data_IF_009062798293
#
_entry.id   IF_009062798293
#
_cell.length_a   1.000
_cell.length_b   1.000
_cell.length_c   1.000
_cell.angle_alpha   90.00
_cell.angle_beta   90.00
_cell.angle_gamma   90.00
#
_symmetry.space_group_name_H-M   'P 1'
#
loop_
_entity.id
_entity.type
_entity.pdbx_description
1 polymer ?
#
# COMPACT_ATOMS: atom_id res chain seq x y z
N UNK A 1 2.77 -2.26 10.11
CA UNK A 1 1.15 -1.88 8.96
C UNK A 1 -0.08 -1.85 9.48
N UNK A 2 -1.18 -1.56 8.94
CA UNK A 2 -2.25 -1.68 9.25
C UNK A 2 -3.12 -1.13 7.53
N UNK A 3 -4.13 -1.57 7.10
CA UNK A 3 -4.68 -1.44 5.91
C UNK A 3 -6.09 -2.25 6.46
N UNK A 4 -7.02 -0.96 6.58
CA UNK A 4 -8.54 -1.17 7.00
C UNK A 4 -9.43 -0.64 6.45
N UNK A 5 -10.52 -1.28 5.79
CA UNK A 5 -11.79 -0.99 5.18
C UNK A 5 -12.29 0.09 5.79
N UNK A 6 -12.60 1.42 5.40
CA UNK A 6 -13.49 2.05 5.78
C UNK A 6 -15.35 2.45 5.22
N UNK A 7 -15.21 2.22 4.42
CA UNK A 7 -16.01 2.32 3.54
C UNK A 7 -16.46 1.83 1.92
N UNK A 8 -17.32 1.41 1.43
CA UNK A 8 -17.85 0.54 0.08
C UNK A 8 -18.93 0.88 -0.14
N UNK A 9 -19.21 0.49 -1.30
CA UNK A 9 -20.24 0.66 -2.26
C UNK A 9 -20.52 -0.89 -2.27
N UNK A 10 -21.33 -1.25 -1.68
CA UNK A 10 -22.53 -3.02 -1.52
C UNK A 10 -22.63 -3.11 -3.47
N UNK A 11 -22.33 -4.30 -3.71
CA UNK A 11 -22.07 -4.89 -5.21
C UNK A 11 -23.82 -4.95 -5.41
N UNK A 12 -24.62 -5.51 -4.07
CA UNK A 12 -25.99 -5.89 -4.67
C UNK A 12 -27.06 -4.24 -4.56
N UNK A 13 -26.49 -2.99 -4.16
CA UNK A 13 -27.28 -1.93 -4.55
C UNK A 13 -26.93 -1.25 -5.67
N UNK A 14 -25.97 -1.41 -6.24
CA UNK A 14 -25.51 -1.39 -7.90
C UNK A 14 -26.26 -2.45 -8.51
N UNK A 15 -26.58 -3.39 -8.57
CA UNK A 15 -27.50 -4.52 -9.47
C UNK A 15 -28.62 -4.29 -9.12
N UNK A 16 -29.35 -3.83 -8.40
CA UNK A 16 -30.43 -3.53 -7.97
C UNK A 16 -30.97 -2.20 -8.87
N UNK A 17 -29.83 -1.31 -8.58
CA UNK A 17 -30.33 -0.21 -9.66
C UNK A 17 -29.83 -0.12 -11.08
N UNK A 18 -28.95 -1.52 -11.38
CA UNK A 18 -28.71 -1.51 -13.11
C UNK A 18 -29.54 -2.65 -14.11
N UNK A 19 -30.17 -2.87 -12.89
CA UNK A 19 -31.54 -3.97 -13.52
C UNK A 19 -30.82 -5.40 -13.44
N UNK A 20 -29.63 -5.57 -12.99
CA UNK A 20 -29.05 -6.78 -12.83
C UNK A 20 -27.80 -7.22 -13.67
N UNK A 21 -27.01 -5.68 -13.97
CA UNK A 21 -25.63 -6.63 -14.25
C UNK A 21 -25.01 -7.16 -13.54
N UNK A 22 -23.95 -7.94 -14.29
CA UNK A 22 -22.89 -8.77 -13.87
C UNK A 22 -21.78 -7.87 -12.89
N UNK A 23 -20.98 -8.41 -11.51
CA UNK A 23 -20.21 -8.12 -11.01
C UNK A 23 -18.90 -7.13 -12.04
N UNK A 24 -19.03 -7.70 -12.80
CA UNK A 24 -17.47 -7.33 -13.98
C UNK A 24 -17.46 -5.77 -14.45
N UNK A 25 -18.99 -5.74 -15.19
CA UNK A 25 -19.58 -4.22 -15.25
C UNK A 25 -19.98 -3.83 -14.75
N UNK A 26 -19.91 -3.90 -13.32
CA UNK A 26 -20.34 -3.34 -12.30
C UNK A 26 -18.83 -2.57 -11.20
N UNK A 27 -17.71 -3.22 -11.63
CA UNK A 27 -16.43 -2.69 -11.07
C UNK A 27 -16.14 -1.36 -10.75
N UNK A 28 -16.30 -0.41 -12.36
CA UNK A 28 -16.39 0.96 -12.02
C UNK A 28 -16.80 1.45 -11.00
N UNK A 29 -18.00 1.15 -10.54
CA UNK A 29 -18.80 1.85 -9.71
C UNK A 29 -18.98 1.67 -8.62
N UNK A 30 -18.06 0.67 -8.32
CA UNK A 30 -17.58 0.38 -6.61
C UNK A 30 -16.83 1.28 -6.12
N UNK A 31 -17.19 1.58 -5.19
CA UNK A 31 -15.97 2.71 -4.32
C UNK A 31 -15.27 2.04 -3.15
N UNK A 32 -14.17 2.23 -2.91
CA UNK A 32 -13.48 1.63 -1.61
C UNK A 32 -12.84 2.36 -0.54
N UNK A 33 -12.69 3.24 0.45
CA UNK A 33 -11.92 3.77 1.16
C UNK A 33 -11.39 3.13 2.21
N UNK A 34 -9.90 2.87 1.93
CA UNK A 34 -9.19 2.35 2.71
C UNK A 34 -8.33 3.51 3.73
N UNK A 35 -8.27 2.93 4.88
CA UNK A 35 -6.93 3.51 6.09
C UNK A 35 -5.95 3.14 6.09
N UNK A 36 -5.02 3.87 5.38
CA UNK A 36 -3.62 3.26 5.49
C UNK A 36 -2.50 3.74 6.68
N UNK A 37 -2.30 2.88 7.14
CA UNK A 37 -1.89 3.26 8.86
C UNK A 37 0.10 2.62 8.94
N UNK A 38 1.17 2.99 9.17
CA UNK A 38 2.42 2.51 9.64
C UNK A 38 3.30 1.76 8.31
N UNK A 39 2.94 2.84 6.86
CA UNK A 39 4.14 2.39 6.28
C UNK A 39 4.69 3.38 5.73
N UNK A 40 6.20 3.09 5.18
CA UNK A 40 7.62 3.50 4.86
C UNK A 40 6.88 4.92 3.83
N UNK A 41 7.49 5.51 3.44
CA UNK A 41 7.65 6.95 2.76
C UNK A 41 7.59 5.88 1.05
N UNK A 42 9.27 5.12 1.52
CA UNK A 42 8.92 4.53 0.28
C UNK A 42 7.96 3.47 -0.13
N UNK A 43 7.39 2.86 0.57
CA UNK A 43 5.80 2.19 0.00
C UNK A 43 4.55 3.42 -0.24
N UNK A 44 4.52 4.59 0.40
CA UNK A 44 3.53 5.42 -0.41
C UNK A 44 4.22 5.82 -1.49
N UNK A 45 5.35 6.06 -1.83
CA UNK A 45 6.12 6.83 -3.19
C UNK A 45 5.71 5.42 -4.33
N UNK A 46 5.17 4.34 -4.10
CA UNK A 46 4.68 3.22 -4.59
C UNK A 46 3.23 3.59 -5.27
N UNK A 47 2.65 3.58 -3.89
CA UNK A 47 1.31 3.24 -3.82
C UNK A 47 0.45 4.48 -4.88
N UNK A 48 1.02 5.80 -4.67
CA UNK A 48 0.03 6.85 -4.97
C UNK A 48 0.79 7.12 -6.68
N UNK A 49 1.60 5.78 -7.36
CA UNK A 49 1.73 5.71 -8.54
C UNK A 49 0.59 5.77 -9.34
N UNK A 50 -0.40 5.00 -8.51
CA UNK A 50 -1.68 4.46 -9.17
C UNK A 50 -2.76 5.84 -9.01
N UNK A 51 -2.94 5.86 -10.09
CA UNK A 51 -3.90 7.36 -10.83
C UNK A 51 -4.69 7.51 -10.82
N UNK A 52 -5.67 6.43 -10.96
CA UNK A 52 -7.25 6.01 -10.47
C UNK A 52 -7.53 6.02 -9.04
N UNK A 53 -7.53 7.03 -8.26
CA UNK A 53 -7.19 6.75 -6.93
C UNK A 53 -7.62 8.24 -6.25
N UNK A 54 -8.34 8.46 -4.63
CA UNK A 54 -7.78 9.59 -4.15
C UNK A 54 -7.42 9.55 -3.31
N UNK A 55 -6.33 10.91 -2.78
CA UNK A 55 -5.19 10.24 -1.44
C UNK A 55 -5.65 11.52 -1.16
N UNK A 56 -5.51 11.31 0.36
CA UNK A 56 -4.98 12.39 1.73
C UNK A 56 -4.13 11.58 2.29
N UNK A 57 -2.68 11.84 2.65
CA UNK A 57 -1.62 11.71 3.10
C UNK A 57 -1.17 12.52 4.52
N UNK A 58 -0.46 12.17 5.22
CA UNK A 58 0.04 12.73 6.36
C UNK A 58 1.20 13.51 5.91
N UNK A 59 1.18 14.74 6.15
CA UNK A 59 2.44 15.61 5.43
C UNK A 59 3.53 16.13 6.41
N UNK A 60 4.73 16.06 5.97
CA UNK A 60 5.91 15.75 6.57
C UNK A 60 5.98 17.24 7.13
N UNK A 61 5.40 18.53 6.12
CA UNK A 61 5.67 19.55 6.50
C UNK A 61 4.45 20.48 7.63
N UNK A 62 3.86 19.82 8.40
CA UNK A 62 3.25 20.01 9.42
C UNK A 62 3.47 19.39 10.90
N UNK A 63 3.46 18.17 10.49
CA UNK A 63 3.91 17.35 12.11
C UNK A 63 5.45 17.33 12.02
N UNK A 64 5.41 17.77 13.75
CA UNK A 64 6.52 17.67 14.02
C UNK A 64 7.18 16.33 14.74
N UNK A 65 8.42 16.31 13.65
CA UNK A 65 8.82 14.18 14.24
C UNK A 65 10.07 14.25 15.09
N UNK A 66 9.20 14.69 16.37
CA UNK A 66 10.02 14.68 17.71
C UNK A 66 10.83 13.25 18.17
N UNK A 67 10.29 12.18 17.43
CA UNK A 67 10.50 10.97 17.70
C UNK A 67 10.52 10.22 16.27
N UNK A 68 11.24 10.08 15.48
CA UNK A 68 11.09 9.28 14.15
C UNK A 68 11.83 7.88 14.41
N UNK A 69 12.95 7.79 15.86
CA UNK A 69 12.95 6.40 15.83
C UNK A 69 11.82 5.23 16.09
N UNK A 70 10.68 6.26 16.63
CA UNK A 70 9.65 5.22 17.08
C UNK A 70 8.47 5.05 15.82
N UNK A 71 8.64 5.71 15.04
CA UNK A 71 8.22 5.83 13.49
C UNK A 71 8.98 5.40 12.24
N UNK A 72 9.27 4.37 12.11
CA UNK A 72 10.53 4.39 11.03
C UNK A 72 9.75 2.65 10.92
N UNK A 73 9.62 2.20 9.23
CA UNK A 73 9.30 0.88 8.54
C UNK A 73 11.06 0.38 9.07
N UNK A 74 11.09 -0.64 9.78
CA UNK A 74 12.38 -1.38 9.76
C UNK A 74 11.96 -3.04 8.13
N UNK A 75 13.00 -2.50 7.28
CA UNK A 75 12.96 -3.60 6.24
C UNK A 75 13.48 -4.59 6.98
N UNK A 76 12.87 -5.84 6.68
CA UNK A 76 13.16 -7.36 7.46
C UNK A 76 14.51 -8.34 7.12
N UNK A 77 14.77 -7.52 5.52
CA UNK A 77 16.50 -7.77 5.67
C UNK A 77 17.17 -6.98 7.04
N UNK A 78 17.31 -5.50 6.57
CA UNK A 78 18.33 -5.09 7.78
C UNK A 78 17.50 -5.69 9.19
N UNK A 79 16.06 -5.94 9.79
CA UNK A 79 16.23 -6.85 10.84
C UNK A 79 16.98 -7.92 11.09
N UNK A 80 17.00 -8.83 9.75
CA UNK A 80 17.75 -10.33 9.86
C UNK A 80 19.47 -9.96 10.12
N UNK A 81 20.07 -8.44 9.81
CA UNK A 81 21.17 -8.26 10.00
C UNK A 81 21.57 -7.72 11.19
N UNK A 82 20.82 -7.42 12.32
CA UNK A 82 20.50 -7.38 13.71
C UNK A 82 20.11 -5.27 13.32
N UNK A 83 20.03 -4.69 12.64
CA UNK A 83 19.09 -3.58 12.61
C UNK A 83 20.07 -2.52 13.29
N UNK A 84 20.85 -2.76 14.17
CA UNK A 84 20.99 -1.80 15.30
C UNK A 84 22.05 -0.72 14.97
N UNK A 85 22.68 -0.40 13.45
CA UNK A 85 23.26 0.24 12.68
C UNK A 85 21.90 1.28 12.01
N UNK A 86 21.21 0.65 11.32
CA UNK A 86 19.99 1.14 11.00
C UNK A 86 19.38 1.96 12.04
N UNK A 87 18.99 2.05 13.25
CA UNK A 87 18.20 2.46 13.70
C UNK A 87 19.61 3.57 14.62
N UNK A 88 20.65 3.64 14.91
CA UNK A 88 21.66 4.68 15.02
C UNK A 88 21.39 5.88 14.07
N UNK A 89 21.39 5.04 12.87
CA UNK A 89 21.65 6.18 11.70
C UNK A 89 20.34 7.30 11.31
N UNK A 90 19.19 6.29 11.48
CA UNK A 90 17.84 6.68 11.93
C UNK A 90 17.65 8.05 13.06
N UNK A 91 18.21 7.59 14.06
CA UNK A 91 18.75 8.52 15.35
C UNK A 91 19.36 9.73 15.00
N UNK A 92 20.45 9.63 14.25
CA UNK A 92 21.19 10.62 13.56
C UNK A 92 20.35 11.65 12.57
N UNK A 93 19.48 10.91 11.91
CA UNK A 93 18.95 11.79 10.97
C UNK A 93 17.82 12.53 11.35
N UNK A 94 17.05 11.78 12.78
CA UNK A 94 16.11 12.73 13.73
C UNK A 94 17.01 13.95 14.21
N UNK A 95 18.13 13.64 15.01
CA UNK A 95 18.58 14.63 15.79
C UNK A 95 18.76 15.90 14.66
N UNK A 96 19.68 15.58 13.64
CA UNK A 96 19.70 16.58 12.48
C UNK A 96 18.77 17.12 11.74
N UNK A 97 17.53 16.69 11.45
CA UNK A 97 16.42 17.60 11.18
C UNK A 97 16.03 18.59 12.35
N UNK A 98 16.08 17.86 13.89
CA UNK A 98 15.63 18.74 14.84
C UNK A 98 16.57 20.13 14.92
N UNK A 99 17.80 19.38 15.12
CA UNK A 99 19.23 20.80 15.03
C UNK A 99 19.11 22.00 13.76
N UNK A 100 18.78 21.41 12.60
CA UNK A 100 17.79 22.24 11.39
C UNK A 100 16.71 23.45 11.65
N UNK A 101 15.70 22.65 12.25
CA UNK A 101 14.85 23.63 12.68
C UNK A 101 14.37 24.17 13.72
N UNK A 102 15.63 23.55 14.76
CA UNK A 102 16.32 24.67 15.74
C UNK A 102 17.06 26.24 15.40
N UNK A 103 17.48 25.63 14.08
CA UNK A 103 18.49 26.86 13.15
C UNK A 103 17.34 27.68 12.68
N UNK A 104 16.02 27.57 12.42
CA UNK A 104 15.26 28.58 11.84
C UNK A 104 15.06 27.60 10.10
N UNK A 105 15.77 26.59 10.30
CA UNK A 105 15.30 26.21 8.79
C UNK A 105 13.89 25.66 8.12
N UNK A 106 13.38 26.19 7.53
CA UNK A 106 11.72 25.78 7.67
C UNK A 106 11.38 24.03 7.43
N UNK A 107 10.33 23.92 8.35
CA UNK A 107 10.38 22.36 8.14
C UNK A 107 10.65 21.33 6.56
N UNK A 108 9.83 22.26 5.70
CA UNK A 108 9.89 21.30 4.50
C UNK A 108 11.25 21.23 3.64
N UNK A 109 12.02 22.05 4.32
CA UNK A 109 13.45 22.07 3.86
C UNK A 109 14.19 21.12 4.92
N UNK A 110 14.03 21.05 6.05
CA UNK A 110 14.57 20.15 7.27
C UNK A 110 14.52 18.91 7.01
N UNK A 111 13.10 18.47 6.52
CA UNK A 111 13.17 17.05 6.46
C UNK A 111 13.51 16.36 5.24
N UNK A 112 14.70 17.29 4.33
CA UNK A 112 15.22 16.21 3.27
C UNK A 112 16.47 15.39 3.50
N UNK A 113 16.75 15.45 5.23
CA UNK A 113 17.79 14.03 6.21
C UNK A 113 16.60 13.20 6.44
N UNK A 114 15.41 13.07 6.29
CA UNK A 114 14.61 12.10 6.84
C UNK A 114 14.44 11.15 5.66
N UNK A 115 15.23 9.83 6.41
CA UNK A 115 15.10 8.58 5.23
C UNK A 115 13.71 8.07 4.97
N UNK A 116 14.04 7.35 3.67
CA UNK A 116 12.79 6.61 3.08
C UNK A 116 12.07 6.15 4.25
N UNK A 117 12.54 5.45 5.38
CA UNK A 117 11.72 4.22 6.18
C UNK A 117 10.95 4.92 7.17
N UNK A 118 10.88 6.28 7.42
CA UNK A 118 9.85 7.44 7.74
C UNK A 118 8.56 6.79 7.47
N UNK A 119 7.77 6.98 8.98
CA UNK A 119 6.66 5.94 8.79
C UNK A 119 5.44 7.39 8.26
N UNK A 120 4.45 7.39 7.26
CA UNK A 120 3.55 7.82 7.12
C UNK A 120 2.05 6.90 7.18
N UNK A 121 0.83 7.46 6.91
CA UNK A 121 -0.10 6.80 7.09
C UNK A 121 -1.10 8.18 6.08
N UNK A 122 -1.90 7.78 5.25
CA UNK A 122 -3.13 8.10 4.64
C UNK A 122 -4.15 7.42 4.17
N UNK A 123 -5.19 8.32 3.80
CA UNK A 123 -6.79 7.55 3.23
C UNK A 123 -6.64 7.59 1.55
N UNK A 124 -6.94 6.44 1.40
CA UNK A 124 -7.08 5.94 0.29
C UNK A 124 -8.56 5.47 -0.66
N UNK A 125 -8.55 6.40 -1.67
CA UNK A 125 -10.48 5.73 -2.25
C UNK A 125 -9.86 4.79 -3.74
N UNK A 126 -10.14 3.67 -4.14
CA UNK A 126 -10.47 3.50 -5.61
C UNK A 126 -11.39 2.71 -5.91
N UNK A 127 -11.67 3.01 -7.26
CA UNK A 127 -13.10 2.01 -7.81
C UNK A 127 -12.29 0.51 -7.57
N UNK A 128 -13.07 -0.52 -7.55
CA UNK A 128 -13.03 -1.52 -7.96
C UNK A 128 -12.29 -2.14 -8.75
N UNK A 129 -12.38 -1.60 -10.43
CA UNK A 129 -11.47 -2.00 -11.32
C UNK A 129 -10.08 -1.61 -11.53
N UNK A 130 -10.08 -0.11 -10.56
CA UNK A 130 -8.85 -0.20 -10.22
C UNK A 130 -8.09 -0.75 -9.19
N UNK A 131 -8.97 -1.34 -7.98
CA UNK A 131 -7.95 -1.78 -7.28
C UNK A 131 -7.79 -3.47 -7.82
N UNK A 132 -8.61 -4.17 -8.75
CA UNK A 132 -8.08 -5.23 -9.44
C UNK A 132 -6.85 -4.99 -9.78
N UNK A 133 -6.51 -3.80 -11.02
CA UNK A 133 -5.42 -3.34 -11.42
C UNK A 133 -4.03 -3.31 -10.25
N UNK A 134 -4.56 -3.09 -9.14
CA UNK A 134 -3.37 -2.40 -8.00
C UNK A 134 -2.82 -3.74 -7.70
N UNK A 135 -4.15 -4.86 -6.97
CA UNK A 135 -3.71 -6.16 -7.01
C UNK A 135 -2.74 -6.71 -7.55
N UNK A 136 -3.58 -6.91 -9.27
CA UNK A 136 -2.58 -7.45 -10.20
C UNK A 136 -1.21 -7.07 -9.98
N UNK A 137 -0.95 -5.63 -9.83
CA UNK A 137 0.70 -5.24 -9.77
C UNK A 137 1.71 -5.73 -8.57
N UNK A 138 0.56 -5.48 -7.32
CA UNK A 138 1.13 -5.33 -6.15
C UNK A 138 0.91 -6.51 -5.24
N UNK A 139 0.49 -7.63 -5.71
CA UNK A 139 0.54 -9.05 -4.78
C UNK A 139 1.39 -9.79 -5.30
N UNK A 140 1.93 -9.12 -6.60
CA UNK A 140 3.09 -9.84 -7.48
C UNK A 140 4.25 -10.72 -6.55
N UNK A 141 5.05 -11.33 -7.33
CA UNK A 141 6.29 -11.88 -6.40
C UNK A 141 7.09 -10.84 -6.45
N UNK A 142 7.30 -9.84 -7.37
CA UNK A 142 8.44 -9.52 -7.65
C UNK A 142 7.91 -7.84 -7.18
N UNK A 143 7.06 -7.70 -6.43
CA UNK A 143 6.57 -6.54 -6.01
C UNK A 143 7.61 -6.26 -4.32
N UNK A 144 8.11 -5.18 -4.26
CA UNK A 144 8.68 -4.80 -2.71
C UNK A 144 7.77 -5.66 -1.86
N UNK A 145 8.42 -6.17 -0.62
CA UNK A 145 8.09 -6.68 0.51
C UNK A 145 6.63 -5.98 0.92
N UNK A 146 6.76 -4.80 1.32
CA UNK A 146 6.30 -3.56 1.89
C UNK A 146 4.99 -3.58 0.86
N UNK A 147 4.79 -3.22 -0.02
CA UNK A 147 3.88 -2.98 -0.94
C UNK A 147 2.95 -4.01 -1.06
N UNK A 148 3.97 -5.32 -1.30
CA UNK A 148 2.99 -6.67 -1.43
C UNK A 148 2.10 -7.06 -0.27
N UNK A 149 2.56 -6.74 0.60
CA UNK A 149 2.14 -6.98 1.79
C UNK A 149 0.69 -5.96 2.73
N UNK A 150 0.94 -5.09 2.26
CA UNK A 150 -0.36 -3.40 2.01
C UNK A 150 -1.06 -4.14 1.18
N UNK A 151 -0.81 -4.87 0.11
CA UNK A 151 -1.86 -5.10 -0.95
C UNK A 151 -2.49 -6.77 -0.62
N UNK A 152 -1.92 -7.30 0.47
CA UNK A 152 -2.59 -8.86 0.64
C UNK A 152 -3.21 -7.99 1.58
N UNK A 153 -2.70 -7.15 2.62
CA UNK A 153 -3.55 -6.69 3.76
C UNK A 153 -5.09 -6.08 2.97
N UNK A 154 -4.88 -5.07 2.31
CA UNK A 154 -5.86 -4.75 1.56
C UNK A 154 -7.35 -5.56 0.49
N UNK A 155 -6.42 -6.62 0.11
CA UNK A 155 -7.25 -7.45 -0.90
C UNK A 155 -8.19 -8.37 0.30
N UNK A 156 -7.41 -8.77 1.73
CA UNK A 156 -8.14 -9.15 2.59
C UNK A 156 -9.31 -8.29 2.88
N UNK A 157 -9.24 -7.51 3.05
CA UNK A 157 -10.26 -6.71 3.93
C UNK A 157 -11.62 -6.30 2.86
N UNK A 158 -10.74 -6.44 1.09
CA UNK A 158 -11.99 -6.56 0.15
C UNK A 158 -12.83 -7.47 -0.34
N UNK A 159 -12.41 -8.97 -0.64
CA UNK A 159 -12.77 -10.15 0.23
C UNK A 159 -13.39 -10.35 1.10
N UNK A 160 -13.66 -9.92 2.11
CA UNK A 160 -14.02 -9.67 3.28
C UNK A 160 -15.69 -9.30 3.45
N UNK A 161 -15.61 -8.04 2.73
CA UNK A 161 -16.38 -7.14 2.11
C UNK A 161 -17.72 -7.55 0.84
N UNK A 162 -16.91 -8.13 -0.04
CA UNK A 162 -17.32 -8.29 -1.44
C UNK A 162 -16.95 -9.58 -1.99
N UNK A 163 -17.29 -10.80 -1.62
CA UNK A 163 -16.24 -11.54 -1.87
C UNK A 163 -16.76 -12.49 -3.64
N UNK A 164 -17.85 -11.98 -3.30
CA UNK A 164 -18.22 -12.32 -5.24
C UNK A 164 -17.14 -11.44 -5.99
N UNK A 165 -17.02 -10.05 -5.90
CA UNK A 165 -16.35 -9.56 -6.62
C UNK A 165 -14.51 -9.66 -6.74
N UNK A 166 -13.77 -9.91 -4.98
CA UNK A 166 -12.44 -10.04 -4.79
C UNK A 166 -12.08 -11.60 -4.73
N UNK A 167 -12.93 -12.61 -4.98
CA UNK A 167 -12.42 -14.04 -4.92
C UNK A 167 -11.41 -14.09 -6.34
N UNK A 168 -11.59 -13.26 -7.27
CA UNK A 168 -10.80 -13.59 -8.76
C UNK A 168 -9.52 -12.90 -8.71
N UNK A 169 -9.76 -11.55 -7.95
CA UNK A 169 -8.72 -10.49 -7.69
C UNK A 169 -7.32 -11.20 -6.84
N UNK A 170 -6.18 -10.91 -7.14
CA UNK A 170 -4.53 -11.69 -6.81
C UNK A 170 -3.81 -10.68 -7.81
N UNK A 171 -2.42 -11.50 -7.84
CA UNK A 171 -1.57 -11.02 -8.79
C UNK A 171 -2.51 -11.59 -9.98
N UNK A 172 -1.58 -10.73 -11.24
CA UNK A 172 -1.95 -11.05 -12.36
C UNK A 172 -1.65 -12.56 -13.41
N UNK A 173 -0.79 -13.14 -12.57
CA UNK A 173 -0.86 -14.38 -12.91
C UNK A 173 -1.92 -15.46 -12.28
N UNK A 174 -2.14 -15.18 -11.35
CA UNK A 174 -3.57 -15.73 -10.64
C UNK A 174 -4.85 -14.92 -11.58
N UNK A 175 -4.83 -13.77 -11.48
CA UNK A 175 -6.25 -13.70 -12.76
C UNK A 175 -6.69 -13.85 -14.04
N UNK A 176 -5.22 -13.84 -14.40
CA UNK A 176 -5.16 -14.65 -16.06
C UNK A 176 -4.98 -15.87 -16.25
N UNK A 177 -4.59 -16.69 -15.26
CA UNK A 177 -4.24 -17.92 -15.25
C UNK A 177 -2.96 -18.13 -16.37
N UNK A 178 -1.98 -16.86 -16.44
CA UNK A 178 -0.87 -16.88 -16.73
C UNK A 178 0.19 -15.77 -16.44
N UNK A 179 1.45 -15.83 -16.48
CA UNK A 179 2.48 -14.51 -16.27
C UNK A 179 2.51 -13.63 -17.78
N UNK A 180 2.24 -12.56 -17.43
CA UNK A 180 2.14 -11.55 -18.49
C UNK A 180 3.57 -10.91 -18.45
N UNK A 181 4.55 -11.11 -17.46
CA UNK A 181 5.95 -10.21 -17.40
C UNK A 181 7.18 -11.02 -18.30
N UNK A 182 6.63 -11.95 -19.10
CA UNK A 182 7.55 -12.58 -20.40
C UNK A 182 8.84 -13.00 -19.41
N UNK A 183 9.63 -12.22 -20.31
CA UNK A 183 11.40 -12.73 -19.95
C UNK A 183 11.26 -11.84 -18.20
N UNK A 184 10.68 -11.40 -17.71
CA UNK A 184 10.98 -10.98 -16.18
C UNK A 184 9.72 -11.52 -15.36
N UNK A 185 9.82 -12.89 -15.61
CA UNK A 185 9.01 -13.63 -14.55
C UNK A 185 9.38 -13.83 -13.59
N UNK A 186 8.66 -14.32 -12.59
CA UNK A 186 9.85 -14.51 -10.95
C UNK A 186 9.75 -16.03 -11.00
N UNK A 187 9.05 -16.53 -12.14
CA UNK A 187 9.23 -18.05 -12.14
C UNK A 187 8.09 -19.13 -10.66
N UNK A 188 7.79 -18.24 -10.09
CA UNK A 188 7.02 -18.89 -8.53
C UNK A 188 5.82 -18.80 -9.09
N UNK A 189 5.12 -19.02 -9.97
CA UNK A 189 3.58 -19.13 -10.60
C UNK A 189 2.42 -19.83 -9.80
N UNK A 190 3.13 -21.09 -9.99
CA UNK A 190 2.43 -21.84 -8.54
C UNK A 190 2.34 -21.50 -6.81
N UNK A 191 3.42 -20.72 -6.80
CA UNK A 191 3.49 -20.61 -5.26
C UNK A 191 1.95 -19.62 -4.97
N UNK A 192 1.58 -18.72 -6.16
CA UNK A 192 0.74 -17.15 -5.98
C UNK A 192 -0.13 -18.00 -6.38
N UNK A 193 -0.22 -19.13 -7.39
CA UNK A 193 -1.77 -19.94 -7.64
C UNK A 193 -2.41 -20.12 -6.14
N UNK A 194 -1.18 -20.95 -5.22
CA UNK A 194 -1.77 -21.87 -3.85
C UNK A 194 -1.91 -20.84 -3.03
N UNK A 195 -1.27 -19.71 -3.14
CA UNK A 195 -1.24 -18.85 -1.76
C UNK A 195 -3.15 -17.88 -1.78
N UNK A 196 -3.50 -17.91 -3.02
CA UNK A 196 -4.61 -16.87 -3.62
C UNK A 196 -5.71 -17.59 -3.97
N UNK A 197 -5.96 -19.09 -4.00
CA UNK A 197 -7.17 -19.86 -4.13
C UNK A 197 -7.17 -20.59 -2.40
N UNK A 198 -6.20 -20.64 -1.60
CA UNK A 198 -6.36 -20.68 -0.40
C UNK A 198 -7.26 -19.82 0.84
#
# INVERSE_FOLDING_TARGET
MKARLLAHTPLALLREASGGLDAESLQPHLGYTFAVERISRACSHQLVRHRVASFSQQSQRYITVKRLQERVVMPPSVEKAGGAEFKELVGEASEAYQLLVDKGVPKEDARFVLPNAAETSLLMTMDGRSLFHFFGLRCCNRAQWEIRALADAMLKEARDAEPEVFDAAGPYCYQLGYCPEGRFTCGRMQEALDRYRA
#
